data_IF_041665392695
#
_entry.id   IF_041665392695
#
_cell.length_a   1.000
_cell.length_b   1.000
_cell.length_c   1.000
_cell.angle_alpha   90.00
_cell.angle_beta   90.00
_cell.angle_gamma   90.00
#
_symmetry.space_group_name_H-M   'P 1'
#
loop_
_entity.id
_entity.type
_entity.pdbx_description
1 polymer ?
#
# COMPACT_ATOMS: atom_id res chain seq x y z
N UNK A 1 -7.79 -61.24 12.00
CA UNK A 1 -6.72 -60.81 11.57
C UNK A 1 -7.38 -58.56 11.32
N UNK A 2 -6.50 -58.18 12.73
CA UNK A 2 -7.41 -56.65 12.40
C UNK A 2 -6.56 -56.23 11.68
N UNK A 3 -7.13 -55.33 10.75
CA UNK A 3 -5.95 -54.23 9.74
C UNK A 3 -6.30 -53.22 9.75
N UNK A 4 -6.59 -52.10 10.80
CA UNK A 4 -6.32 -50.40 10.83
C UNK A 4 -5.83 -49.50 10.35
N UNK A 5 -5.92 -49.12 9.08
CA UNK A 5 -5.24 -48.30 8.13
C UNK A 5 -5.15 -46.77 8.85
N UNK A 6 -4.17 -46.39 9.20
CA UNK A 6 -3.65 -45.33 9.97
C UNK A 6 -4.18 -44.11 8.90
N UNK A 7 -4.39 -43.05 9.44
CA UNK A 7 -4.70 -41.71 9.15
C UNK A 7 -3.27 -40.89 9.03
N UNK A 8 -2.66 -40.49 7.73
CA UNK A 8 -1.05 -40.02 7.27
C UNK A 8 -1.79 -38.61 7.67
N UNK A 9 -0.63 -37.76 8.53
CA UNK A 9 -0.80 -36.79 8.88
C UNK A 9 -0.50 -35.61 7.91
N UNK A 10 -1.55 -34.88 8.20
CA UNK A 10 -1.15 -33.55 6.91
C UNK A 10 -0.09 -32.26 7.73
N UNK A 11 1.01 -32.52 6.70
CA UNK A 11 1.80 -31.46 6.88
C UNK A 11 1.68 -30.57 6.05
N UNK A 12 1.38 -29.09 7.48
CA UNK A 12 1.24 -27.64 6.93
C UNK A 12 1.97 -27.18 5.95
N UNK A 13 1.81 -26.89 4.85
CA UNK A 13 3.18 -25.78 3.40
C UNK A 13 2.93 -24.72 3.98
N UNK A 14 4.14 -24.57 4.38
CA UNK A 14 4.91 -23.11 4.97
C UNK A 14 5.61 -23.01 3.50
N UNK A 15 4.95 -22.05 2.92
CA UNK A 15 5.82 -21.61 1.64
C UNK A 15 6.70 -20.23 1.88
N UNK A 16 8.04 -20.48 1.85
CA UNK A 16 8.99 -19.34 2.16
C UNK A 16 9.08 -18.49 0.74
N UNK A 17 9.03 -17.38 1.06
CA UNK A 17 9.18 -16.27 0.60
C UNK A 17 10.04 -15.65 1.12
N UNK A 18 10.92 -14.68 0.11
CA UNK A 18 12.49 -14.53 0.29
C UNK A 18 12.62 -13.66 1.59
N UNK A 19 11.56 -12.87 2.37
CA UNK A 19 11.61 -12.81 3.87
C UNK A 19 11.85 -13.67 4.96
N UNK A 20 11.69 -14.96 4.90
CA UNK A 20 12.29 -16.70 6.46
C UNK A 20 10.88 -15.94 7.13
N UNK A 21 9.62 -15.20 7.02
CA UNK A 21 8.79 -15.02 7.98
C UNK A 21 7.55 -16.19 8.01
N UNK A 22 7.29 -17.41 8.34
CA UNK A 22 6.28 -17.58 8.12
C UNK A 22 4.90 -17.36 8.83
N UNK A 23 4.31 -16.57 8.57
CA UNK A 23 2.92 -16.20 9.21
C UNK A 23 2.34 -16.92 8.90
N UNK A 24 1.81 -17.80 9.94
CA UNK A 24 0.35 -18.37 9.86
C UNK A 24 -0.81 -17.71 9.05
N UNK A 25 -1.28 -18.67 7.83
CA UNK A 25 -2.08 -17.46 6.82
C UNK A 25 -3.47 -18.14 8.28
N UNK A 26 -3.80 -18.93 8.57
CA UNK A 26 -4.79 -18.92 9.19
C UNK A 26 -5.41 -17.77 10.36
N UNK A 27 -3.96 -17.17 10.84
CA UNK A 27 -4.06 -16.01 11.71
C UNK A 27 -5.32 -15.10 11.41
N UNK A 28 -6.29 -14.57 11.99
CA UNK A 28 -6.75 -13.21 11.52
C UNK A 28 -5.86 -11.68 11.62
N UNK A 29 -6.38 -11.33 10.44
CA UNK A 29 -5.03 -10.01 10.41
C UNK A 29 -5.82 -8.48 10.53
N UNK A 30 -5.62 -7.46 11.51
CA UNK A 30 -6.05 -6.10 11.41
C UNK A 30 -5.59 -5.11 11.26
N UNK A 31 -5.68 -3.78 10.28
CA UNK A 31 -4.89 -3.17 10.11
C UNK A 31 -4.84 -1.86 11.47
N UNK A 32 -3.45 -1.44 11.48
CA UNK A 32 -3.63 -0.20 12.57
C UNK A 32 -3.00 0.73 11.60
N UNK A 33 -3.73 1.79 11.98
CA UNK A 33 -3.37 3.18 11.35
C UNK A 33 -2.25 3.69 12.16
N UNK A 34 -1.39 4.52 11.45
CA UNK A 34 -0.61 5.59 12.41
C UNK A 34 -0.66 6.58 12.16
N UNK A 35 -0.44 7.74 12.62
CA UNK A 35 -0.38 9.38 12.36
C UNK A 35 0.53 9.33 10.81
N UNK A 36 1.35 9.04 10.41
CA UNK A 36 1.90 8.67 9.61
C UNK A 36 1.41 7.88 8.45
N UNK A 37 1.01 7.71 7.37
CA UNK A 37 0.67 6.31 6.80
C UNK A 37 1.22 5.30 6.76
N UNK A 38 2.79 5.91 6.23
CA UNK A 38 3.94 4.81 5.99
C UNK A 38 4.32 4.29 7.33
N UNK A 39 3.69 4.70 8.51
CA UNK A 39 3.95 3.92 9.76
C UNK A 39 2.91 3.16 10.34
N UNK A 40 2.14 2.81 9.40
CA UNK A 40 0.78 2.12 9.71
C UNK A 40 1.50 0.83 9.85
N UNK A 41 0.22 -0.61 10.58
CA UNK A 41 1.01 -2.09 10.71
C UNK A 41 -0.22 -2.97 10.64
N UNK A 42 0.48 -4.01 10.04
CA UNK A 42 -1.00 -5.40 9.97
C UNK A 42 -0.23 -6.12 11.17
N UNK A 43 -1.47 -6.08 12.21
CA UNK A 43 -1.26 -7.12 13.56
C UNK A 43 -2.08 -8.37 13.21
N UNK A 44 -1.37 -9.76 13.56
CA UNK A 44 -1.83 -10.64 13.18
C UNK A 44 -1.75 -11.76 14.29
N UNK A 45 -3.56 -12.20 14.51
CA UNK A 45 -3.82 -12.60 16.15
C UNK A 45 -4.63 -13.95 16.22
N UNK A 46 -4.70 -14.78 17.04
CA UNK A 46 -5.63 -16.18 16.69
C UNK A 46 -7.08 -15.72 17.40
N UNK A 47 -8.17 -15.74 16.86
CA UNK A 47 -9.32 -15.74 17.29
C UNK A 47 -9.36 -17.01 18.15
N UNK A 48 -9.10 -17.72 18.13
CA UNK A 48 -9.01 -18.87 19.66
C UNK A 48 -8.42 -18.85 20.96
N UNK A 49 -7.14 -17.84 20.43
CA UNK A 49 -6.30 -17.65 21.59
C UNK A 49 -4.99 -18.33 21.48
N UNK A 50 -4.69 -19.25 21.11
CA UNK A 50 -3.41 -20.18 20.19
C UNK A 50 -2.45 -19.68 20.47
N UNK A 51 -1.28 -20.44 21.02
CA UNK A 51 -0.19 -19.48 20.75
C UNK A 51 0.49 -18.68 19.53
N UNK A 52 0.69 -17.69 19.48
CA UNK A 52 1.56 -17.35 18.18
C UNK A 52 2.69 -17.99 18.18
N UNK A 53 3.29 -18.27 16.87
CA UNK A 53 4.82 -18.22 16.44
C UNK A 53 5.27 -17.33 16.26
N UNK A 54 6.72 -17.86 17.12
CA UNK A 54 7.58 -16.34 17.27
C UNK A 54 8.45 -15.86 16.16
N UNK A 55 8.12 -15.65 15.16
CA UNK A 55 9.41 -15.75 13.93
C UNK A 55 10.42 -14.82 14.24
N UNK A 56 11.47 -14.61 13.37
CA UNK A 56 12.58 -14.24 13.16
C UNK A 56 12.17 -12.53 13.12
N UNK A 57 12.63 -11.83 14.10
CA UNK A 57 12.03 -10.27 13.68
C UNK A 57 10.89 -9.76 13.48
N UNK A 58 9.79 -10.78 13.74
CA UNK A 58 8.25 -10.23 14.14
C UNK A 58 8.15 -10.07 15.96
N UNK A 59 7.87 -8.78 15.91
CA UNK A 59 7.62 -8.68 17.53
C UNK A 59 6.17 -8.98 17.95
N UNK A 60 6.50 -9.99 18.97
CA UNK A 60 4.60 -9.66 19.56
C UNK A 60 4.36 -8.83 20.42
N UNK A 61 3.50 -8.13 20.67
CA UNK A 61 2.37 -7.47 21.25
C UNK A 61 1.41 -7.56 21.73
N UNK A 62 0.95 -6.89 22.72
CA UNK A 62 -0.79 -6.96 23.51
C UNK A 62 -1.23 -6.22 22.67
N UNK A 63 -1.99 -6.85 22.38
CA UNK A 63 -3.58 -5.84 20.90
C UNK A 63 -4.55 -5.89 21.75
N UNK A 64 -4.98 -4.96 21.59
CA UNK A 64 -6.65 -4.74 22.64
C UNK A 64 -7.23 -5.00 21.67
N UNK A 65 -8.29 -6.10 21.77
CA UNK A 65 -9.23 -6.35 20.45
C UNK A 65 -10.80 -6.49 21.32
N UNK A 66 -11.88 -6.20 20.54
CA UNK A 66 -13.25 -6.41 20.83
C UNK A 66 -13.56 -7.42 20.42
N UNK A 67 -14.17 -8.55 21.23
CA UNK A 67 -14.36 -9.83 20.95
C UNK A 67 -15.95 -9.58 21.76
N UNK A 68 -16.42 -11.05 21.04
CA UNK A 68 -18.58 -10.70 21.60
C UNK A 68 -18.35 -11.68 22.75
N UNK A 69 -18.89 -11.59 24.08
CA UNK A 69 -18.56 -12.07 25.71
C UNK A 69 -19.87 -12.39 25.79
N UNK A 70 -21.14 -13.09 26.05
CA UNK A 70 -22.68 -13.56 25.97
C UNK A 70 -23.04 -12.75 24.95
N UNK A 71 -24.19 -12.32 25.17
CA UNK A 71 -24.90 -10.92 24.65
C UNK A 71 -24.46 -9.62 24.21
N UNK A 72 -23.20 -9.57 24.71
CA UNK A 72 -22.27 -8.07 24.46
C UNK A 72 -20.84 -8.50 23.24
N UNK A 73 -20.60 -7.20 23.75
CA UNK A 73 -18.66 -7.18 23.79
C UNK A 73 -18.14 -6.47 24.81
N UNK A 74 -17.22 -7.75 24.68
CA UNK A 74 -15.51 -6.92 25.95
C UNK A 74 -14.48 -6.43 24.68
N UNK A 75 -13.33 -5.57 25.50
CA UNK A 75 -11.91 -5.53 25.36
C UNK A 75 -11.42 -6.44 25.74
N UNK A 76 -10.66 -7.07 24.97
CA UNK A 76 -9.84 -8.05 25.71
C UNK A 76 -8.37 -7.73 25.06
N UNK A 77 -7.48 -8.16 25.62
CA UNK A 77 -6.02 -7.95 25.17
C UNK A 77 -5.73 -9.89 24.74
N UNK A 78 -4.75 -9.52 23.83
CA UNK A 78 -4.52 -10.62 22.89
C UNK A 78 -3.13 -10.73 22.60
N UNK A 79 -2.31 -11.64 22.77
CA UNK A 79 -0.94 -11.47 21.89
C UNK A 79 -1.29 -11.63 20.42
N UNK A 80 -0.59 -10.32 19.35
CA UNK A 80 -0.38 -10.19 18.16
C UNK A 80 1.14 -10.07 17.49
N UNK A 81 0.94 -10.87 16.29
CA UNK A 81 2.48 -10.38 15.54
C UNK A 81 2.15 -9.45 14.65
N UNK A 82 3.18 -8.29 15.03
CA UNK A 82 3.01 -7.15 14.21
C UNK A 82 4.08 -6.88 13.12
N UNK A 83 4.00 -6.50 12.03
CA UNK A 83 4.63 -6.28 10.74
C UNK A 83 4.33 -4.70 9.67
N UNK A 84 5.50 -4.21 9.70
CA UNK A 84 5.73 -2.97 9.15
C UNK A 84 4.52 -3.51 7.64
N UNK A 85 4.10 -2.49 6.55
CA UNK A 85 3.41 -2.41 5.93
C UNK A 85 4.44 -3.44 4.57
N UNK A 86 5.04 -2.77 4.27
CA UNK A 86 6.40 -3.34 3.12
C UNK A 86 7.03 -4.97 3.12
N UNK A 87 6.90 -5.18 4.98
CA UNK A 87 6.95 -6.77 5.22
C UNK A 87 5.59 -7.40 4.77
N UNK A 88 4.36 -6.99 5.57
CA UNK A 88 2.79 -7.37 5.38
C UNK A 88 2.94 -8.06 3.87
N UNK A 89 2.93 -6.74 2.64
CA UNK A 89 2.10 -6.92 1.78
C UNK A 89 2.16 -8.20 1.16
N UNK A 90 3.42 -8.89 0.16
CA UNK A 90 3.68 -9.99 0.24
C UNK A 90 3.06 -11.32 0.81
N UNK A 91 2.69 -11.27 1.87
CA UNK A 91 2.17 -12.10 2.57
C UNK A 91 0.31 -12.02 2.74
N UNK A 92 0.21 -10.77 2.89
CA UNK A 92 -1.64 -10.47 2.46
C UNK A 92 -1.70 -11.34 1.10
N UNK A 93 -1.11 -10.69 0.00
CA UNK A 93 -1.23 -10.77 -1.46
C UNK A 93 -1.38 -12.84 -1.62
N UNK A 94 -0.21 -13.41 -1.05
CA UNK A 94 -0.46 -14.61 -1.11
C UNK A 94 -1.67 -15.22 -0.13
N UNK A 95 -1.96 -14.73 0.75
CA UNK A 95 -2.94 -15.30 1.51
C UNK A 95 -3.81 -15.44 1.06
N UNK A 96 -4.64 -14.13 0.30
CA UNK A 96 -5.83 -13.87 -0.19
C UNK A 96 -6.78 -15.04 -1.12
N UNK A 97 -5.94 -16.00 -1.76
CA UNK A 97 -5.59 -17.51 -2.57
C UNK A 97 -5.91 -18.53 -1.84
N UNK A 98 -5.29 -18.26 -0.38
CA UNK A 98 -5.25 -19.89 0.31
C UNK A 98 -6.90 -19.98 0.87
N UNK A 99 -7.14 -21.51 0.32
CA UNK A 99 -8.63 -21.91 1.43
C UNK A 99 -8.09 -21.93 2.84
N UNK A 100 -6.63 -21.79 3.57
CA UNK A 100 -6.69 -22.19 4.81
C UNK A 100 -6.58 -20.53 5.27
N UNK A 101 -6.69 -19.45 5.00
CA UNK A 101 -6.17 -18.03 5.14
C UNK A 101 -7.71 -17.77 6.08
N UNK A 102 -7.04 -16.79 7.39
CA UNK A 102 -8.43 -16.17 7.78
C UNK A 102 -9.25 -15.42 7.19
N UNK A 103 -10.49 -15.19 7.15
CA UNK A 103 -11.37 -14.75 6.54
C UNK A 103 -10.68 -13.05 6.40
N UNK A 104 -10.60 -12.49 7.47
CA UNK A 104 -10.07 -11.19 7.87
C UNK A 104 -8.74 -11.51 6.94
N UNK A 105 -7.82 -12.30 6.93
CA UNK A 105 -6.61 -12.21 6.21
C UNK A 105 -6.51 -12.14 4.59
N UNK A 106 -7.65 -12.86 4.10
CA UNK A 106 -7.97 -12.76 2.92
C UNK A 106 -8.41 -11.56 2.22
N UNK A 107 -9.37 -10.79 2.93
CA UNK A 107 -9.86 -9.68 3.20
C UNK A 107 -9.15 -8.39 2.84
N UNK A 108 -8.13 -9.01 3.66
CA UNK A 108 -6.59 -7.61 3.78
C UNK A 108 -5.62 -8.05 2.52
N UNK A 109 -5.94 -9.31 2.46
CA UNK A 109 -4.81 -9.51 0.80
C UNK A 109 -5.99 -9.00 -0.82
N UNK A 110 -7.24 -8.88 -0.53
CA UNK A 110 -8.06 -8.01 -1.51
C UNK A 110 -7.38 -6.42 -1.75
N UNK A 111 -8.04 -6.02 -0.38
CA UNK A 111 -7.25 -4.78 -0.11
C UNK A 111 -5.55 -4.61 -0.57
N UNK A 112 -4.73 -5.77 -0.37
CA UNK A 112 -3.66 -5.12 -0.68
C UNK A 112 -3.19 -4.79 -2.21
N UNK A 113 -3.98 -5.96 -2.84
CA UNK A 113 -4.25 -6.15 -4.45
C UNK A 113 -4.32 -5.29 -4.87
N UNK A 114 -5.55 -4.33 -3.91
CA UNK A 114 -6.25 -3.17 -5.02
C UNK A 114 -5.08 -2.01 -4.51
N UNK A 115 -4.78 -1.88 -3.23
CA UNK A 115 -3.94 -0.77 -3.51
C UNK A 115 -2.67 -0.77 -4.10
N UNK A 116 -1.97 -2.47 -4.40
CA UNK A 116 -1.13 -2.15 -5.57
C UNK A 116 -1.83 -2.04 -6.86
N UNK A 117 -2.37 -2.69 -7.49
CA UNK A 117 -2.88 -2.02 -8.54
C UNK A 117 -3.08 -0.19 -8.80
N UNK A 118 -3.33 0.38 -7.94
CA UNK A 118 -3.55 1.67 -8.08
C UNK A 118 -2.33 2.45 -7.63
N UNK A 119 -1.57 1.85 -7.15
CA UNK A 119 -0.50 2.75 -7.23
C UNK A 119 0.63 2.55 -8.69
N UNK A 120 0.49 0.81 -9.37
CA UNK A 120 1.29 0.27 -10.72
C UNK A 120 0.32 1.49 -11.56
N UNK A 121 -1.04 1.26 -11.55
CA UNK A 121 -1.17 2.54 -12.45
C UNK A 121 -1.05 3.92 -12.16
N UNK A 122 -0.14 4.51 -11.44
CA UNK A 122 0.28 5.76 -10.81
C UNK A 122 -0.49 6.29 -10.30
N UNK A 123 -1.20 5.90 -9.53
CA UNK A 123 -2.83 6.35 -8.58
C UNK A 123 -2.21 6.98 -7.51
N UNK A 124 -1.27 7.72 -7.56
CA UNK A 124 -0.90 8.27 -6.31
C UNK A 124 -1.09 10.27 -5.99
N UNK A 125 -1.51 10.75 -4.94
CA UNK A 125 -2.02 11.68 -4.88
C UNK A 125 -0.33 12.19 -3.46
N UNK A 126 0.53 13.47 -3.95
CA UNK A 126 0.95 14.08 -2.80
C UNK A 126 -0.06 14.94 -2.15
N UNK A 127 0.02 14.54 -0.88
CA UNK A 127 -0.46 15.05 0.54
C UNK A 127 0.18 15.61 1.58
N UNK A 128 -0.88 16.38 2.69
CA UNK A 128 0.03 16.43 3.79
C UNK A 128 -0.74 15.94 4.89
N UNK A 129 -0.40 15.54 5.93
CA UNK A 129 -0.78 14.46 7.13
C UNK A 129 -1.10 16.22 7.63
N UNK A 130 -2.63 15.69 8.56
CA UNK A 130 -3.03 16.72 9.85
C UNK A 130 -1.98 17.96 10.72
N UNK A 131 -0.62 17.04 10.94
CA UNK A 131 0.30 17.86 11.31
C UNK A 131 1.57 18.23 10.25
N UNK A 132 0.75 18.31 8.86
CA UNK A 132 1.83 18.98 8.27
C UNK A 132 3.02 18.32 7.31
N UNK A 133 2.88 16.73 7.64
CA UNK A 133 4.37 15.68 6.85
C UNK A 133 3.84 15.26 5.64
N UNK A 134 4.75 15.77 4.78
CA UNK A 134 4.59 14.77 3.38
C UNK A 134 4.03 13.41 3.78
N UNK A 135 2.80 13.12 2.84
CA UNK A 135 2.19 11.80 2.74
C UNK A 135 1.94 11.61 1.17
N UNK A 136 1.62 10.36 0.67
CA UNK A 136 1.29 10.05 -0.38
C UNK A 136 -0.08 9.52 -0.02
N UNK A 137 -1.06 9.31 -0.55
CA UNK A 137 -2.76 9.33 -0.96
C UNK A 137 -2.99 8.37 -2.06
N UNK A 138 -3.52 7.25 -2.23
CA UNK A 138 -3.79 6.64 -3.35
C UNK A 138 -5.16 7.49 -3.79
N UNK A 139 -4.98 7.80 -5.23
CA UNK A 139 -5.64 8.49 -6.18
C UNK A 139 -5.43 8.78 -7.42
N UNK A 140 -6.04 10.14 -8.00
CA UNK A 140 -7.54 9.76 -7.49
C UNK A 140 -8.33 9.01 -7.96
N UNK A 141 -9.45 8.31 -7.18
CA UNK A 141 -10.27 7.40 -7.22
C UNK A 141 -11.38 7.07 -8.59
N UNK A 142 -11.26 5.94 -9.14
CA UNK A 142 -12.50 5.81 -10.34
C UNK A 142 -13.20 5.62 -9.69
N UNK A 143 -15.00 5.61 -10.60
CA UNK A 143 -15.98 5.50 -9.84
C UNK A 143 -16.06 3.31 -9.35
N UNK A 144 -14.96 2.85 -10.46
CA UNK A 144 -15.09 1.29 -9.75
C UNK A 144 -14.22 1.13 -8.89
N UNK A 145 -13.12 2.07 -8.98
CA UNK A 145 -12.27 1.84 -7.54
C UNK A 145 -12.85 1.91 -6.36
N UNK A 146 -13.75 3.06 -6.20
CA UNK A 146 -14.39 3.00 -5.06
C UNK A 146 -15.63 2.34 -4.89
N UNK A 147 -16.39 1.67 -5.90
CA UNK A 147 -17.07 0.49 -5.68
C UNK A 147 -15.97 -0.84 -5.19
N UNK A 148 -15.50 -0.96 -5.77
CA UNK A 148 -14.17 -2.34 -5.34
C UNK A 148 -13.58 -2.03 -3.95
N UNK A 149 -13.38 -0.43 -3.30
CA UNK A 149 -13.22 -0.17 -2.20
C UNK A 149 -14.32 -0.81 -1.02
N UNK A 150 -15.85 -0.39 -1.72
CA UNK A 150 -17.03 -0.24 -0.67
C UNK A 150 -17.51 -1.55 -0.49
N UNK A 151 -16.82 -2.77 -1.53
CA UNK A 151 -16.91 -3.78 -1.95
C UNK A 151 -15.90 -4.88 -0.66
N UNK A 152 -15.08 -4.26 -0.80
CA UNK A 152 -14.05 -4.86 0.59
C UNK A 152 -14.20 -4.68 1.67
N UNK A 153 -14.80 -3.36 2.04
CA UNK A 153 -14.95 -2.81 3.20
C UNK A 153 -16.30 -3.81 3.68
N UNK A 154 -17.29 -3.75 3.28
CA UNK A 154 -18.81 -4.69 2.64
C UNK A 154 -18.43 -6.09 3.61
N UNK A 155 -17.03 -6.69 3.15
CA UNK A 155 -16.76 -8.16 3.00
C UNK A 155 -15.36 -8.24 4.62
N UNK A 156 -14.66 -7.64 5.48
CA UNK A 156 -14.76 -7.46 5.90
C UNK A 156 -14.99 -7.90 7.37
N UNK A 157 -14.60 -8.96 8.08
CA UNK A 157 -15.32 -9.80 9.24
C UNK A 157 -14.73 -9.10 9.86
N UNK A 158 -15.64 -8.83 11.43
CA UNK A 158 -15.70 -8.48 12.68
C UNK A 158 -13.82 -8.47 13.21
N UNK A 159 -13.18 -9.36 12.78
CA UNK A 159 -11.74 -9.65 13.15
C UNK A 159 -10.84 -9.13 12.35
N UNK A 160 -11.21 -8.38 11.70
CA UNK A 160 -10.37 -7.79 10.49
C UNK A 160 -10.52 -6.25 11.00
N UNK A 161 -11.04 -5.53 11.72
CA UNK A 161 -11.52 -4.52 12.36
C UNK A 161 -11.88 -4.57 13.82
N UNK A 162 -11.56 -5.44 14.56
CA UNK A 162 -11.84 -5.75 15.97
C UNK A 162 -10.95 -4.64 16.97
N UNK A 163 -10.09 -3.09 16.71
CA UNK A 163 -9.18 -2.64 17.65
C UNK A 163 -10.50 -1.75 17.68
N UNK A 164 -10.20 -1.65 18.75
CA UNK A 164 -11.59 -0.09 19.23
C UNK A 164 -10.88 0.94 19.33
N UNK A 165 -11.10 1.78 18.83
CA UNK A 165 -10.96 3.89 18.91
C UNK A 165 -10.06 3.72 19.82
N UNK A 166 -9.18 4.88 19.99
CA UNK A 166 -8.97 5.34 21.31
C UNK A 166 -9.88 6.27 22.38
N UNK A 167 -10.31 6.03 23.44
CA UNK A 167 -11.58 7.39 24.14
C UNK A 167 -11.72 7.01 25.04
N UNK A 168 -12.29 7.50 26.24
CA UNK A 168 -12.95 7.13 27.49
C UNK A 168 -14.55 7.03 26.49
N UNK A 169 -15.43 6.05 27.86
CA UNK A 169 -16.86 6.10 26.83
C UNK A 169 -16.91 4.67 26.17
N UNK A 170 -17.71 4.92 25.14
CA UNK A 170 -18.37 3.59 24.50
C UNK A 170 -17.23 2.98 23.99
N UNK A 171 -17.70 1.44 23.88
CA UNK A 171 -16.53 0.92 22.70
C UNK A 171 -17.08 0.79 21.77
N UNK A 172 -16.12 1.89 20.33
CA UNK A 172 -16.39 2.02 19.37
C UNK A 172 -15.21 1.43 18.08
N UNK A 173 -15.94 0.70 17.22
CA UNK A 173 -14.95 -0.03 16.37
C UNK A 173 -14.58 1.22 15.34
N UNK A 174 -13.76 0.88 14.03
CA UNK A 174 -13.22 1.90 13.19
C UNK A 174 -14.48 1.28 11.77
N UNK A 175 -14.65 2.62 11.54
CA UNK A 175 -15.65 2.20 10.19
C UNK A 175 -14.91 1.32 9.15
N UNK A 176 -15.23 0.50 8.52
CA UNK A 176 -14.86 -0.14 7.57
C UNK A 176 -14.42 0.15 6.63
N UNK A 177 -15.03 0.99 6.12
CA UNK A 177 -14.55 1.89 4.38
C UNK A 177 -13.44 2.84 4.97
N UNK A 178 -13.39 3.42 5.47
CA UNK A 178 -12.24 4.55 6.17
C UNK A 178 -11.14 3.79 6.51
N UNK A 179 -11.29 2.68 7.63
CA UNK A 179 -10.18 1.39 7.35
C UNK A 179 -9.64 1.27 6.41
N UNK A 180 -10.34 0.63 5.60
CA UNK A 180 -9.83 0.04 4.24
C UNK A 180 -8.94 1.12 3.30
N UNK A 181 -9.65 2.48 3.34
CA UNK A 181 -9.57 3.88 2.91
C UNK A 181 -7.92 4.26 3.19
N UNK A 182 -7.67 4.55 4.92
CA UNK A 182 -6.98 4.36 5.35
C UNK A 182 -5.59 3.54 5.37
N UNK A 183 -5.87 1.98 5.23
CA UNK A 183 -5.13 1.04 4.29
C UNK A 183 -4.38 1.33 3.13
N UNK A 184 -4.87 1.64 2.13
CA UNK A 184 -4.82 1.93 0.72
C UNK A 184 -4.04 3.03 0.33
N UNK A 185 -4.21 4.39 1.42
CA UNK A 185 -3.10 5.54 1.60
C UNK A 185 -1.77 4.75 1.79
N UNK A 186 -2.10 4.03 3.02
CA UNK A 186 -0.62 3.61 3.94
C UNK A 186 0.12 3.46 2.80
N UNK A 187 -0.59 1.89 2.47
CA UNK A 187 0.49 1.19 0.93
C UNK A 187 1.17 2.60 -0.11
N UNK A 188 0.23 3.22 -0.53
CA UNK A 188 0.23 4.14 -1.66
C UNK A 188 1.71 5.21 -0.76
N UNK A 189 1.67 5.24 0.53
CA UNK A 189 2.46 6.19 1.09
C UNK A 189 3.96 5.17 1.25
N UNK A 190 3.84 3.82 1.32
CA UNK A 190 4.85 3.04 1.56
C UNK A 190 6.04 2.49 0.42
N UNK A 191 5.33 2.49 -0.73
CA UNK A 191 6.04 1.98 -2.19
C UNK A 191 6.72 2.78 -2.63
N UNK A 192 6.90 4.38 -2.87
CA UNK A 192 7.37 5.24 -3.57
C UNK A 192 8.85 5.50 -2.68
N UNK A 193 9.02 5.19 -1.12
CA UNK A 193 10.08 5.54 -0.15
C UNK A 193 11.43 4.69 -0.41
N UNK A 194 11.86 4.27 -1.33
CA UNK A 194 12.87 3.47 -1.30
C UNK A 194 14.02 3.79 -1.06
N UNK A 195 14.62 3.13 -0.81
CA UNK A 195 16.08 3.71 -0.09
C UNK A 195 17.06 4.32 -1.06
N UNK A 196 16.91 4.18 -2.34
CA UNK A 196 17.47 5.14 -3.31
C UNK A 196 16.84 6.53 -3.98
N UNK A 197 15.37 6.72 -3.81
CA UNK A 197 14.27 7.72 -3.98
C UNK A 197 15.14 9.10 -3.35
N UNK A 198 15.52 9.45 -1.87
CA UNK A 198 15.73 10.37 -1.31
C UNK A 198 16.99 11.19 -2.12
N UNK A 199 17.90 10.27 -2.64
CA UNK A 199 19.05 10.54 -3.38
C UNK A 199 18.68 11.32 -5.03
N UNK A 200 17.62 10.23 -5.52
CA UNK A 200 17.62 10.75 -6.79
C UNK A 200 16.27 11.61 -6.72
N UNK A 201 15.37 11.96 -5.87
CA UNK A 201 13.99 12.94 -6.26
C UNK A 201 13.80 13.71 -4.90
N UNK A 202 15.19 13.88 -4.32
CA UNK A 202 15.38 14.72 -2.63
C UNK A 202 14.17 13.95 -1.99
N UNK A 203 14.40 14.84 -0.91
CA UNK A 203 13.51 14.31 0.27
C UNK A 203 12.18 14.07 0.55
N UNK A 204 11.51 15.36 0.43
CA UNK A 204 10.07 15.59 0.23
C UNK A 204 9.56 14.19 -0.62
N UNK A 205 8.51 13.10 0.04
CA UNK A 205 7.93 12.80 -0.96
C UNK A 205 8.57 11.12 -0.80
N UNK A 206 9.65 10.99 -0.61
CA UNK A 206 10.60 10.08 -1.27
C UNK A 206 11.72 9.51 0.36
N UNK A 207 11.69 10.14 1.01
CA UNK A 207 12.74 9.96 2.28
C UNK A 207 11.75 8.90 3.40
N UNK A 208 12.03 8.21 4.17
CA UNK A 208 11.20 7.28 4.97
C UNK A 208 11.00 8.62 6.34
N UNK A 209 11.90 9.18 6.57
CA UNK A 209 11.73 10.37 7.73
C UNK A 209 11.09 11.65 7.26
N UNK A 210 9.86 11.72 8.24
CA UNK A 210 8.84 12.46 8.13
C UNK A 210 10.08 13.91 7.65
N UNK A 211 8.86 14.56 6.28
CA UNK A 211 9.38 15.84 6.14
C UNK A 211 8.36 17.15 6.60
N UNK A 212 8.52 18.21 7.24
CA UNK A 212 7.62 19.02 7.76
C UNK A 212 7.80 20.06 5.82
N UNK A 213 6.47 20.11 5.56
CA UNK A 213 6.29 20.84 4.20
C UNK A 213 4.53 21.71 4.74
N UNK A 214 4.64 22.89 5.65
CA UNK A 214 3.60 23.51 6.12
C UNK A 214 3.00 24.26 4.81
N UNK A 215 4.03 25.17 3.96
CA UNK A 215 3.82 25.47 2.92
C UNK A 215 3.20 25.39 1.96
N UNK A 216 3.08 23.54 1.76
CA UNK A 216 2.66 23.08 0.67
C UNK A 216 1.37 22.22 1.06
N UNK A 217 0.45 23.15 1.18
CA UNK A 217 -0.74 22.31 1.80
C UNK A 217 -1.68 23.25 0.56
N UNK A 218 -1.37 24.30 -0.10
CA UNK A 218 -2.20 25.02 -1.06
C UNK A 218 -1.83 24.16 -2.30
N UNK A 219 -0.48 23.82 -2.72
CA UNK A 219 0.13 23.14 -3.88
C UNK A 219 -0.29 21.77 -4.03
N UNK A 220 -0.40 21.02 -2.88
CA UNK A 220 -0.89 19.66 -3.17
C UNK A 220 -2.76 19.54 -3.10
N UNK A 221 -2.80 20.93 -2.90
CA UNK A 221 -4.67 20.45 -2.98
C UNK A 221 -4.71 20.58 -5.06
N UNK A 222 -3.82 21.97 -5.58
CA UNK A 222 -3.83 21.90 -6.54
C UNK A 222 -3.48 20.88 -7.35
N UNK A 223 -2.59 20.46 -7.22
CA UNK A 223 -2.00 18.86 -7.62
C UNK A 223 -2.86 17.90 -8.15
N UNK A 224 -3.28 17.49 -6.91
CA UNK A 224 -4.15 17.20 -6.62
C UNK A 224 -5.51 17.11 -7.34
N UNK A 225 -6.56 18.09 -7.66
CA UNK A 225 -7.27 18.57 -8.53
C UNK A 225 -6.48 18.72 -9.98
N UNK A 226 -5.81 19.01 -10.26
CA UNK A 226 -4.80 18.52 -11.58
C UNK A 226 -5.00 17.42 -12.08
N UNK A 227 -4.44 16.16 -10.86
CA UNK A 227 -4.68 14.71 -11.49
C UNK A 227 -6.17 14.49 -11.85
N UNK A 228 -6.96 15.31 -11.14
CA UNK A 228 -8.54 14.67 -11.29
C UNK A 228 -8.80 15.00 -12.88
N UNK A 229 -8.30 15.84 -13.63
CA UNK A 229 -8.57 16.41 -14.44
C UNK A 229 -8.20 15.01 -15.78
N UNK A 230 -7.61 14.13 -15.52
CA UNK A 230 -7.10 13.13 -16.37
C UNK A 230 -5.81 12.71 -17.02
N UNK A 231 -5.53 13.95 -17.96
CA UNK A 231 -4.46 14.11 -18.58
C UNK A 231 -3.17 14.00 -17.41
N UNK A 232 -2.15 13.05 -18.11
CA UNK A 232 -0.85 12.90 -17.13
C UNK A 232 0.74 13.34 -18.02
N UNK A 233 1.58 13.94 -17.63
CA UNK A 233 2.45 14.20 -18.32
C UNK A 233 3.77 13.59 -17.73
N UNK A 234 4.67 12.88 -18.35
CA UNK A 234 6.62 13.20 -18.06
C UNK A 234 7.04 14.04 -18.40
N UNK A 235 8.38 14.03 -18.54
CA UNK A 235 9.57 14.58 -19.14
C UNK A 235 10.48 13.00 -19.30
N UNK A 236 11.07 13.14 -20.36
CA UNK A 236 12.43 12.22 -20.54
C UNK A 236 13.59 12.51 -20.70
N UNK A 237 14.60 12.43 -20.30
CA UNK A 237 15.60 12.89 -20.37
C UNK A 237 16.66 12.02 -21.45
N UNK A 238 17.03 12.14 -22.06
CA UNK A 238 17.69 11.72 -23.60
C UNK A 238 19.10 12.34 -22.92
N UNK A 239 19.90 11.93 -21.88
CA UNK A 239 21.19 12.49 -21.80
C UNK A 239 22.43 11.81 -22.62
N UNK A 240 23.31 12.61 -23.31
CA UNK A 240 24.62 12.21 -23.78
C UNK A 240 25.41 11.78 -22.49
N UNK A 241 26.05 10.29 -22.49
CA UNK A 241 26.63 9.91 -21.74
C UNK A 241 28.25 10.34 -21.73
N UNK A 242 28.57 11.15 -22.38
CA UNK A 242 30.22 11.96 -22.95
C UNK A 242 30.32 13.46 -22.53
N UNK A 243 29.03 14.18 -22.62
CA UNK A 243 29.06 15.94 -22.42
C UNK A 243 28.42 15.99 -21.51
N UNK A 244 27.34 14.94 -20.49
CA UNK A 244 26.86 15.53 -19.04
C UNK A 244 27.69 15.53 -18.14
N UNK A 245 28.97 15.20 -17.97
CA UNK A 245 30.61 14.86 -17.09
C UNK A 245 31.70 15.77 -17.38
N UNK A 246 31.87 15.64 -18.93
CA UNK A 246 33.37 16.91 -18.38
C UNK A 246 32.75 18.22 -18.76
N UNK A 247 32.85 18.73 -17.53
CA UNK A 247 32.90 20.21 -17.62
C UNK A 247 34.08 21.09 -18.52
N UNK A 248 33.74 20.84 -19.66
CA UNK A 248 34.87 21.39 -20.11
C UNK A 248 35.27 20.99 -21.65
N UNK A 249 34.10 21.54 -22.40
CA UNK A 249 34.36 21.80 -23.75
C UNK A 249 33.59 23.01 -24.47
N UNK A 250 34.49 23.77 -25.51
CA UNK A 250 34.10 24.99 -25.94
C UNK A 250 33.14 25.37 -26.70
N UNK A 251 32.82 26.56 -26.64
CA UNK A 251 31.91 26.99 -27.78
C UNK A 251 31.77 26.68 -28.96
N UNK A 252 29.89 26.13 -28.87
CA UNK A 252 29.34 25.98 -30.44
C UNK A 252 28.59 25.19 -30.77
N UNK A 253 28.30 23.93 -30.31
CA UNK A 253 27.43 23.14 -30.41
C UNK A 253 26.17 22.46 -29.81
N UNK A 254 25.13 22.26 -30.39
CA UNK A 254 23.26 22.13 -29.65
C UNK A 254 23.63 20.86 -29.08
N UNK A 255 22.84 20.71 -27.92
CA UNK A 255 21.80 19.47 -27.52
C UNK A 255 22.73 18.22 -26.58
N UNK A 256 23.31 18.54 -25.07
CA UNK A 256 23.84 18.09 -23.98
C UNK A 256 22.90 16.79 -23.71
N UNK A 257 21.49 16.85 -24.15
CA UNK A 257 20.49 16.26 -23.67
C UNK A 257 19.40 16.75 -23.93
N UNK A 258 18.21 16.14 -24.42
CA UNK A 258 16.60 16.21 -25.30
C UNK A 258 16.29 15.77 -24.08
N UNK A 259 14.95 16.96 -23.73
CA UNK A 259 14.06 17.03 -22.48
C UNK A 259 12.39 16.92 -23.65
N UNK A 260 12.57 15.40 -23.81
CA UNK A 260 10.89 14.76 -24.40
C UNK A 260 9.94 15.03 -23.28
N UNK A 261 8.93 15.78 -23.46
CA UNK A 261 7.62 15.82 -22.99
C UNK A 261 6.45 14.44 -23.92
N UNK A 262 6.20 13.72 -22.41
CA UNK A 262 5.68 12.45 -22.74
C UNK A 262 4.52 12.12 -22.22
N UNK A 263 3.37 11.95 -23.05
CA UNK A 263 1.84 11.57 -22.38
C UNK A 263 1.55 10.49 -22.17
N UNK A 264 0.85 10.35 -21.15
CA UNK A 264 0.09 8.88 -20.57
C UNK A 264 -1.28 8.82 -21.23
N UNK A 265 -1.53 7.41 -21.81
CA UNK A 265 -2.74 7.35 -21.90
C UNK A 265 -3.61 7.29 -20.59
N UNK A 266 -5.07 8.08 -20.94
CA UNK A 266 -5.69 7.68 -20.22
C UNK A 266 -6.45 6.28 -19.79
N UNK A 267 -6.79 5.28 -20.39
CA UNK A 267 -6.97 4.02 -20.12
C UNK A 267 -5.79 2.92 -20.08
N UNK A 268 -4.72 3.30 -20.16
CA UNK A 268 -3.75 2.62 -19.99
C UNK A 268 -2.55 3.21 -19.09
N UNK A 269 -2.28 3.91 -18.55
CA UNK A 269 -1.50 4.61 -17.92
C UNK A 269 0.07 4.05 -18.20
N UNK A 270 0.10 2.74 -18.53
CA UNK A 270 1.44 2.42 -18.54
C UNK A 270 2.22 2.33 -20.41
N UNK A 271 0.77 2.78 -21.04
CA UNK A 271 1.27 3.07 -22.62
C UNK A 271 1.98 4.63 -21.94
N UNK A 272 2.72 5.05 -22.37
CA UNK A 272 3.42 6.28 -22.73
C UNK A 272 3.56 7.07 -23.82
N UNK A 273 3.74 7.73 -24.53
CA UNK A 273 4.03 8.20 -26.33
C UNK A 273 4.24 9.66 -25.96
N UNK A 274 5.55 10.21 -26.82
CA UNK A 274 5.66 11.49 -27.19
C UNK A 274 5.15 12.39 -27.28
N UNK A 275 4.87 13.60 -26.66
CA UNK A 275 3.50 14.29 -27.15
C UNK A 275 3.60 14.99 -28.39
N UNK A 276 5.17 15.45 -28.97
CA UNK A 276 5.18 15.48 -30.56
C UNK A 276 4.63 14.54 -31.25
N UNK A 277 4.45 13.37 -31.16
CA UNK A 277 4.18 12.21 -32.34
C UNK A 277 2.72 11.99 -31.86
N UNK A 278 2.33 11.92 -30.71
CA UNK A 278 0.53 12.35 -30.04
C UNK A 278 0.19 13.06 -31.30
N UNK A 279 0.58 14.52 -30.88
CA UNK A 279 0.32 15.60 -31.91
C UNK A 279 0.10 15.71 -33.40
N UNK A 280 0.81 14.94 -33.34
CA UNK A 280 1.68 14.48 -34.85
C UNK A 280 0.63 13.79 -35.86
N UNK A 281 -0.13 12.89 -34.81
CA UNK A 281 -1.12 11.66 -34.91
C UNK A 281 -0.40 10.58 -35.20
N UNK A 282 0.77 10.07 -35.04
CA UNK A 282 1.95 9.25 -35.15
C UNK A 282 1.96 8.56 -34.02
N UNK A 283 1.37 8.74 -32.89
CA UNK A 283 0.92 7.84 -31.83
C UNK A 283 0.09 6.57 -31.85
N UNK A 284 0.35 5.43 -31.36
CA UNK A 284 -0.70 4.07 -31.66
C UNK A 284 -2.24 4.49 -31.17
N UNK A 285 -2.74 3.50 -32.08
CA UNK A 285 -3.90 3.82 -32.15
C UNK A 285 -4.59 3.21 -30.64
N UNK A 286 -3.76 2.79 -29.93
CA UNK A 286 -4.05 2.79 -28.29
C UNK A 286 -4.24 3.63 -27.00
N UNK A 287 -3.54 5.25 -27.91
CA UNK A 287 -3.67 6.51 -27.37
C UNK A 287 -4.84 7.20 -27.77
N UNK A 288 -5.55 6.34 -27.27
CA UNK A 288 -6.99 7.41 -27.36
C UNK A 288 -8.39 6.32 -28.38
#
# INVERSE_FOLDING_TARGET
MSGTAAVAERTGGSRETATGLPVPVRLASVYLPAPLPREGRLAFWDPEGDPLPTPPGGTIHELTVVRRHGAGVRRRQVPALTLPLAGALPLLVGARRDPAAHPATACWGAAALHALRLVARGRLLPGLTPDGHDAWRAGPLEPDDIAHLRAIAAALPPEGHAVPLPGPGALLLPEPEALVRSFLDAVADTLPRTPAAPHTCGRPFAAREPQSLPAAHEWAAEVAAGMDAGVRLSLRLDLSAYDVFDAGADDGTRAAGAAVVQVHSLADPTLVADAAALWAGEAAAAFG
#
